data_IF_625353451620
#
_entry.id   IF_625353451620
#
_cell.length_a   1.000
_cell.length_b   1.000
_cell.length_c   1.000
_cell.angle_alpha   90.00
_cell.angle_beta   90.00
_cell.angle_gamma   90.00
#
_symmetry.space_group_name_H-M   'P 1'
#
loop_
_entity.id
_entity.type
_entity.pdbx_description
1 polymer ?
#
# COMPACT_ATOMS: atom_id res chain seq x y z
N UNK A 1 -38.93 -12.14 34.61
CA UNK A 1 -39.71 -13.53 34.14
C UNK A 1 -38.62 -13.54 32.45
N UNK A 2 -37.77 -14.35 31.88
CA UNK A 2 -37.30 -15.37 30.77
C UNK A 2 -35.71 -14.57 30.19
N UNK A 3 -35.32 -15.86 30.90
CA UNK A 3 -33.99 -16.46 30.11
C UNK A 3 -33.90 -16.49 28.67
N UNK A 4 -32.88 -15.58 28.39
CA UNK A 4 -32.64 -16.66 27.05
C UNK A 4 -30.58 -16.50 26.72
N UNK A 5 -30.52 -17.89 26.52
CA UNK A 5 -29.36 -17.90 26.56
C UNK A 5 -28.57 -18.01 25.24
N UNK A 6 -26.83 -18.06 24.93
CA UNK A 6 -26.78 -17.75 23.56
C UNK A 6 -25.41 -17.50 23.56
N UNK A 7 -25.04 -19.00 23.92
CA UNK A 7 -23.32 -19.35 23.93
C UNK A 7 -22.76 -19.84 22.32
N UNK A 8 -21.84 -19.07 21.96
CA UNK A 8 -20.71 -19.37 21.13
C UNK A 8 -19.86 -18.46 21.40
N UNK A 9 -17.98 -19.50 21.42
CA UNK A 9 -17.44 -20.63 20.45
C UNK A 9 -16.44 -19.69 19.91
N UNK A 10 -14.94 -19.55 20.96
CA UNK A 10 -13.81 -19.26 20.44
C UNK A 10 -13.49 -20.31 19.21
N UNK A 11 -13.04 -19.72 17.86
CA UNK A 11 -12.20 -21.11 17.28
C UNK A 11 -10.69 -20.75 17.16
N UNK A 12 -10.18 -22.11 17.49
CA UNK A 12 -8.78 -21.99 17.92
C UNK A 12 -8.20 -22.11 16.49
N UNK A 13 -7.41 -21.43 16.01
CA UNK A 13 -6.75 -21.68 14.78
C UNK A 13 -5.32 -22.43 14.94
N UNK A 14 -5.62 -23.76 14.37
CA UNK A 14 -4.37 -24.60 14.70
C UNK A 14 -3.74 -24.53 13.35
N UNK A 15 -2.14 -23.93 13.44
CA UNK A 15 -1.50 -24.23 12.11
C UNK A 15 -0.71 -25.35 12.14
N UNK A 16 -0.57 -26.14 10.93
CA UNK A 16 0.29 -26.93 10.07
C UNK A 16 1.01 -28.15 10.50
N UNK A 17 0.67 -29.06 9.80
CA UNK A 17 1.30 -30.04 9.49
C UNK A 17 0.90 -31.23 8.00
N UNK A 18 1.09 -30.62 6.88
CA UNK A 18 1.47 -31.32 5.48
C UNK A 18 2.09 -32.04 5.64
N UNK A 19 2.06 -33.51 5.60
CA UNK A 19 3.10 -34.61 5.25
C UNK A 19 2.82 -35.05 3.71
N UNK A 20 4.14 -34.75 2.99
CA UNK A 20 4.15 -35.54 1.65
C UNK A 20 5.33 -36.78 1.83
N UNK A 21 4.39 -37.52 0.75
CA UNK A 21 5.10 -38.28 0.89
C UNK A 21 6.62 -38.70 0.22
N UNK A 22 7.43 -39.80 0.64
CA UNK A 22 8.59 -40.43 0.07
C UNK A 22 9.03 -41.09 -1.32
N UNK A 23 8.89 -40.77 -2.30
CA UNK A 23 9.69 -41.09 -3.42
C UNK A 23 11.58 -41.54 -3.49
N UNK A 24 11.50 -42.86 -3.18
CA UNK A 24 12.61 -43.42 -2.93
C UNK A 24 13.36 -43.63 -4.13
N UNK A 25 14.10 -42.61 -5.18
CA UNK A 25 15.08 -43.26 -5.83
C UNK A 25 16.92 -43.36 -5.42
N UNK A 26 16.43 -44.95 -5.40
CA UNK A 26 17.91 -45.92 -5.94
C UNK A 26 18.76 -45.28 -6.43
N UNK A 27 20.36 -44.71 -6.12
CA UNK A 27 21.02 -44.62 -6.75
C UNK A 27 21.95 -45.33 -6.88
N UNK A 28 22.44 -46.37 -7.50
CA UNK A 28 23.26 -47.01 -7.91
C UNK A 28 25.22 -46.41 -8.03
N UNK A 29 25.16 -46.62 -6.86
CA UNK A 29 26.96 -46.18 -6.76
C UNK A 29 27.69 -47.54 -7.17
N UNK A 30 28.36 -47.22 -8.60
CA UNK A 30 29.34 -48.39 -8.97
C UNK A 30 30.74 -47.75 -8.71
N UNK A 31 31.06 -49.17 -7.64
CA UNK A 31 32.26 -49.00 -6.81
C UNK A 31 33.61 -49.15 -8.49
N UNK A 32 34.88 -48.04 -8.14
CA UNK A 32 35.85 -48.28 -8.95
C UNK A 32 36.93 -48.53 -7.83
N UNK A 33 38.34 -49.14 -8.32
CA UNK A 33 39.28 -50.13 -7.70
C UNK A 33 39.88 -49.02 -7.28
N UNK A 34 40.47 -49.33 -6.06
CA UNK A 34 41.53 -49.05 -5.42
C UNK A 34 43.02 -49.66 -5.40
N UNK A 35 44.13 -49.48 -6.56
CA UNK A 35 45.07 -50.66 -6.35
C UNK A 35 45.94 -49.96 -4.95
N UNK A 36 46.47 -51.35 -4.61
CA UNK A 36 47.77 -51.52 -3.62
C UNK A 36 48.56 -52.28 -3.84
N UNK A 37 49.86 -51.93 -3.99
CA UNK A 37 50.96 -53.17 -3.67
C UNK A 37 51.08 -53.54 -2.73
N UNK A 38 51.94 -54.90 -2.63
CA UNK A 38 52.49 -54.87 -0.82
C UNK A 38 52.95 -56.71 -1.06
N UNK A 39 54.13 -56.75 -2.08
CA UNK A 39 55.08 -56.95 -1.67
C UNK A 39 55.20 -58.46 -0.29
N UNK A 40 55.76 -59.56 -0.49
CA UNK A 40 56.08 -60.68 0.32
C UNK A 40 55.88 -62.09 0.00
N UNK A 41 56.87 -62.79 -0.72
CA UNK A 41 58.17 -63.66 0.21
C UNK A 41 57.92 -65.03 -0.08
N UNK A 42 58.43 -66.46 -0.15
CA UNK A 42 58.62 -67.41 -0.02
C UNK A 42 58.97 -68.31 -0.91
N UNK A 43 60.46 -68.29 -1.47
CA UNK A 43 61.10 -69.48 -2.04
C UNK A 43 61.05 -71.00 -0.96
N UNK A 44 61.10 -71.76 -1.80
CA UNK A 44 61.38 -73.40 -1.29
C UNK A 44 61.36 -74.25 -2.21
N UNK A 45 63.00 -74.53 -1.74
CA UNK A 45 63.45 -75.47 -3.08
C UNK A 45 63.40 -77.03 -2.26
N UNK A 46 62.92 -78.05 -3.03
CA UNK A 46 63.09 -79.31 -2.43
C UNK A 46 63.18 -80.85 -3.79
N UNK A 47 64.45 -80.96 -4.31
CA UNK A 47 64.69 -82.04 -4.97
C UNK A 47 66.07 -82.58 -4.32
N UNK A 48 66.81 -83.77 -4.65
CA UNK A 48 66.21 -85.01 -5.07
C UNK A 48 66.51 -86.42 -4.06
N UNK A 49 66.25 -87.28 -4.99
CA UNK A 49 67.55 -88.13 -5.21
C UNK A 49 66.33 -89.86 -5.49
N UNK A 50 66.84 -90.49 -6.81
CA UNK A 50 68.50 -91.17 -6.95
C UNK A 50 67.94 -92.09 -8.14
N UNK A 51 68.37 -92.30 -9.60
CA UNK A 51 69.13 -93.33 -10.23
C UNK A 51 69.08 -94.67 -9.83
N UNK A 52 68.55 -95.16 -10.96
CA UNK A 52 69.48 -95.86 -11.89
C UNK A 52 69.17 -96.22 -13.33
N UNK A 53 70.71 -96.06 -13.95
CA UNK A 53 70.77 -96.02 -15.52
C UNK A 53 70.36 -96.64 -16.45
N UNK A 54 70.34 -95.61 -17.63
CA UNK A 54 70.99 -96.29 -18.72
C UNK A 54 70.11 -96.42 -20.25
N UNK A 55 70.31 -95.90 -21.24
CA UNK A 55 71.38 -95.22 -22.03
C UNK A 55 69.93 -94.70 -23.12
N UNK A 56 70.24 -93.56 -23.87
CA UNK A 56 71.10 -93.00 -25.03
C UNK A 56 71.11 -93.97 -26.01
N UNK A 57 69.93 -93.54 -27.18
CA UNK A 57 70.51 -91.71 -28.09
C UNK A 57 69.22 -91.99 -29.03
N UNK A 58 69.06 -90.84 -29.86
CA UNK A 58 69.00 -90.43 -31.06
C UNK A 58 67.11 -90.48 -31.77
N UNK A 59 67.02 -89.57 -31.62
CA UNK A 59 66.37 -88.76 -32.51
C UNK A 59 64.77 -88.89 -33.31
N UNK A 60 63.50 -88.42 -33.40
CA UNK A 60 63.75 -86.76 -34.38
C UNK A 60 62.11 -86.60 -33.82
N UNK A 61 61.99 -85.89 -33.78
CA UNK A 61 60.79 -84.74 -33.77
C UNK A 61 60.70 -84.31 -35.14
N UNK A 62 59.48 -84.64 -36.09
CA UNK A 62 58.51 -84.38 -37.27
C UNK A 62 57.24 -83.99 -36.95
N UNK A 63 56.73 -83.54 -37.36
CA UNK A 63 54.96 -83.63 -37.99
C UNK A 63 54.82 -84.95 -38.65
N UNK A 64 53.77 -85.53 -38.56
CA UNK A 64 53.36 -86.69 -38.89
C UNK A 64 52.08 -86.96 -38.35
N UNK A 65 50.85 -86.70 -38.61
CA UNK A 65 49.98 -87.34 -37.97
C UNK A 65 49.83 -88.43 -38.45
N UNK A 66 49.97 -89.17 -37.53
CA UNK A 66 49.86 -90.96 -37.60
C UNK A 66 49.60 -91.67 -36.65
N UNK A 67 48.76 -91.78 -36.49
CA UNK A 67 47.75 -92.94 -35.00
C UNK A 67 47.97 -94.10 -35.50
N UNK A 68 49.31 -94.85 -35.44
CA UNK A 68 49.79 -95.48 -35.43
C UNK A 68 51.30 -95.92 -34.82
N UNK A 69 51.60 -95.78 -33.59
CA UNK A 69 53.08 -96.85 -33.22
C UNK A 69 53.80 -97.09 -34.41
N UNK A 70 54.38 -96.88 -34.73
CA UNK A 70 55.39 -97.90 -36.04
C UNK A 70 56.01 -98.83 -34.75
N UNK A 71 56.33 -100.23 -35.70
CA UNK A 71 57.11 -101.39 -35.46
C UNK A 71 58.55 -100.53 -35.08
N UNK A 72 59.49 -101.00 -34.03
CA UNK A 72 60.08 -100.52 -33.95
C UNK A 72 61.74 -100.85 -34.77
N UNK A 73 61.35 -101.99 -35.49
CA UNK A 73 62.53 -102.66 -36.46
C UNK A 73 62.05 -102.61 -37.22
N UNK A 74 60.79 -102.15 -38.29
CA UNK A 74 60.49 -102.33 -39.32
C UNK A 74 59.56 -101.30 -40.06
N UNK A 75 59.08 -100.28 -39.22
CA UNK A 75 58.47 -99.10 -39.22
C UNK A 75 56.69 -99.30 -40.46
N UNK A 76 56.50 -100.83 -40.38
CA UNK A 76 55.33 -101.06 -41.09
C UNK A 76 53.69 -100.88 -40.06
N UNK A 77 52.99 -100.14 -40.45
CA UNK A 77 51.71 -99.59 -39.85
C UNK A 77 51.04 -100.85 -39.07
N UNK A 78 50.89 -101.23 -37.64
CA UNK A 78 49.66 -102.39 -37.10
C UNK A 78 48.33 -101.91 -37.61
N UNK A 79 48.02 -103.24 -38.25
CA UNK A 79 46.32 -102.99 -39.00
C UNK A 79 45.84 -103.07 -37.66
N UNK A 80 44.50 -102.88 -37.22
CA UNK A 80 44.02 -103.02 -36.13
C UNK A 80 43.76 -104.57 -35.66
N UNK A 81 44.01 -105.61 -36.06
CA UNK A 81 43.56 -106.93 -35.74
C UNK A 81 44.90 -106.91 -35.28
N UNK A 82 46.05 -106.25 -35.28
CA UNK A 82 47.50 -106.55 -34.77
C UNK A 82 47.57 -106.03 -33.09
N UNK A 83 47.34 -104.98 -33.05
CA UNK A 83 46.92 -104.03 -32.17
C UNK A 83 45.68 -104.60 -31.02
N UNK A 84 44.50 -105.08 -31.82
CA UNK A 84 43.51 -105.86 -30.75
C UNK A 84 43.81 -107.36 -30.24
N UNK A 85 45.20 -107.75 -30.58
CA UNK A 85 45.85 -109.43 -30.04
C UNK A 85 47.01 -108.79 -28.90
N UNK A 86 47.88 -107.40 -29.03
CA UNK A 86 48.76 -107.30 -28.68
C UNK A 86 48.34 -106.23 -27.49
N UNK A 87 47.53 -106.00 -27.44
CA UNK A 87 47.79 -104.27 -26.47
C UNK A 87 46.34 -104.78 -25.35
N UNK A 88 46.80 -104.77 -24.20
CA UNK A 88 45.71 -104.33 -22.88
C UNK A 88 44.34 -103.03 -23.54
N UNK A 89 43.19 -103.90 -23.00
CA UNK A 89 42.26 -102.99 -22.81
C UNK A 89 42.09 -101.63 -22.67
N UNK A 90 42.85 -100.71 -22.22
CA UNK A 90 43.31 -99.30 -22.39
C UNK A 90 43.93 -98.82 -23.50
N UNK A 91 44.94 -99.71 -23.76
CA UNK A 91 45.59 -99.27 -25.04
C UNK A 91 45.04 -99.22 -26.50
N UNK A 92 44.21 -100.38 -26.47
CA UNK A 92 43.24 -100.24 -27.59
C UNK A 92 42.07 -99.70 -27.42
N UNK A 93 41.62 -99.32 -26.60
CA UNK A 93 40.23 -98.07 -26.29
C UNK A 93 41.04 -96.62 -26.67
N UNK A 94 42.29 -96.52 -26.53
CA UNK A 94 42.94 -95.17 -26.46
C UNK A 94 43.47 -95.47 -28.09
N UNK A 95 43.45 -96.53 -28.67
CA UNK A 95 43.86 -96.58 -30.49
C UNK A 95 42.09 -96.21 -30.74
N UNK A 96 41.58 -96.88 -30.41
CA UNK A 96 40.39 -96.63 -30.89
C UNK A 96 39.66 -95.56 -30.91
N UNK A 97 39.84 -94.56 -29.60
CA UNK A 97 38.97 -93.19 -30.01
C UNK A 97 40.33 -92.55 -31.31
N UNK A 98 41.73 -92.80 -31.21
CA UNK A 98 42.73 -92.06 -31.98
C UNK A 98 41.91 -92.28 -33.54
N UNK A 99 41.74 -93.74 -33.53
CA UNK A 99 41.50 -93.92 -35.09
C UNK A 99 40.06 -93.37 -35.35
N UNK A 100 38.52 -93.41 -34.55
CA UNK A 100 37.37 -92.55 -34.60
C UNK A 100 38.07 -91.10 -34.60
N UNK A 101 38.46 -90.87 -33.74
CA UNK A 101 38.86 -89.19 -33.87
C UNK A 101 39.53 -89.20 -35.33
N UNK A 102 40.35 -89.64 -36.00
CA UNK A 102 41.46 -89.46 -36.79
C UNK A 102 40.02 -89.38 -37.86
N UNK A 103 39.29 -90.06 -38.11
CA UNK A 103 38.68 -90.88 -38.95
C UNK A 103 37.26 -89.44 -39.36
N UNK A 104 37.00 -88.93 -38.25
CA UNK A 104 35.82 -88.30 -38.17
C UNK A 104 36.35 -86.48 -38.46
N UNK A 105 38.07 -86.10 -37.97
CA UNK A 105 38.81 -85.18 -38.62
C UNK A 105 39.10 -85.02 -39.93
N UNK A 106 38.83 -86.30 -40.68
CA UNK A 106 38.91 -86.29 -42.24
C UNK A 106 37.71 -85.41 -42.84
N UNK A 107 36.65 -85.50 -42.31
CA UNK A 107 35.29 -84.60 -42.95
C UNK A 107 35.59 -83.19 -42.83
N UNK A 108 35.56 -82.64 -43.84
CA UNK A 108 35.46 -81.36 -44.05
C UNK A 108 34.56 -80.46 -43.39
N UNK A 109 33.52 -80.82 -42.66
CA UNK A 109 32.84 -80.22 -42.09
C UNK A 109 32.66 -80.34 -40.65
N UNK A 110 34.10 -81.31 -40.25
CA UNK A 110 34.42 -81.47 -38.63
C UNK A 110 34.83 -80.23 -38.24
N UNK A 111 34.45 -79.89 -36.98
CA UNK A 111 34.91 -79.01 -36.43
C UNK A 111 35.05 -78.97 -34.43
N UNK A 112 35.72 -78.99 -34.23
CA UNK A 112 36.57 -78.97 -32.75
C UNK A 112 36.06 -77.52 -31.61
N UNK A 113 35.23 -78.00 -31.09
CA UNK A 113 34.61 -76.74 -29.94
C UNK A 113 35.92 -75.77 -29.21
N UNK A 114 35.84 -74.91 -29.40
CA UNK A 114 36.63 -73.64 -28.92
C UNK A 114 37.47 -73.76 -27.81
N UNK A 115 35.82 -73.86 -26.89
CA UNK A 115 35.82 -74.13 -25.61
C UNK A 115 36.82 -75.17 -25.14
N UNK A 116 37.53 -75.59 -23.44
CA UNK A 116 38.10 -76.42 -22.98
C UNK A 116 36.56 -78.06 -23.38
N UNK A 117 36.09 -77.99 -23.77
CA UNK A 117 34.93 -78.80 -23.63
C UNK A 117 35.62 -80.25 -24.24
N UNK A 118 36.11 -80.49 -24.76
CA UNK A 118 37.04 -81.37 -25.83
C UNK A 118 35.85 -82.16 -26.58
N UNK A 119 34.56 -81.60 -27.09
CA UNK A 119 33.59 -82.37 -28.26
C UNK A 119 34.04 -81.73 -29.68
N UNK A 120 34.39 -82.68 -30.21
CA UNK A 120 34.28 -82.09 -31.91
C UNK A 120 32.67 -82.40 -32.37
N UNK A 121 32.43 -81.91 -33.27
CA UNK A 121 30.84 -82.10 -33.84
C UNK A 121 31.15 -82.06 -35.38
N UNK A 122 30.37 -82.63 -36.18
CA UNK A 122 30.20 -81.89 -37.43
C UNK A 122 28.96 -80.95 -37.94
N UNK A 123 29.52 -79.80 -38.61
CA UNK A 123 28.55 -79.10 -38.82
C UNK A 123 28.24 -79.65 -40.47
N UNK A 124 27.06 -79.69 -40.55
CA UNK A 124 26.14 -80.49 -41.42
C UNK A 124 25.86 -78.76 -42.67
N UNK A 125 25.45 -77.88 -42.07
CA UNK A 125 25.66 -76.57 -42.89
C UNK A 125 26.92 -75.60 -43.59
N UNK A 126 27.94 -76.43 -42.99
CA UNK A 126 29.10 -75.72 -43.63
C UNK A 126 29.59 -74.48 -43.36
N UNK A 127 30.26 -73.82 -44.50
CA UNK A 127 30.42 -72.54 -44.60
C UNK A 127 29.60 -71.91 -44.91
N UNK A 128 28.27 -72.29 -45.48
CA UNK A 128 26.97 -71.29 -45.47
C UNK A 128 26.61 -70.56 -44.17
N UNK A 129 26.44 -71.42 -43.32
CA UNK A 129 25.94 -70.89 -42.08
C UNK A 129 27.87 -70.86 -41.09
N UNK A 130 28.16 -69.58 -41.22
CA UNK A 130 29.27 -69.56 -40.07
C UNK A 130 29.50 -69.78 -38.02
N UNK A 131 27.87 -70.11 -38.11
CA UNK A 131 27.79 -70.44 -36.83
C UNK A 131 27.64 -71.52 -36.55
N UNK A 132 28.86 -71.97 -35.32
CA UNK A 132 28.72 -73.60 -34.94
C UNK A 132 28.33 -73.37 -33.39
N UNK A 133 27.55 -74.32 -32.83
CA UNK A 133 27.18 -74.31 -31.29
C UNK A 133 27.02 -75.68 -31.09
N UNK A 134 27.86 -75.59 -30.14
CA UNK A 134 28.63 -76.76 -29.28
C UNK A 134 27.19 -77.32 -29.04
N UNK A 135 27.18 -78.63 -29.27
CA UNK A 135 26.09 -79.53 -28.46
C UNK A 135 26.53 -80.05 -27.27
N UNK A 136 27.48 -80.15 -26.78
CA UNK A 136 28.01 -80.55 -25.20
C UNK A 136 27.63 -79.38 -24.16
N UNK A 137 28.17 -78.05 -24.81
CA UNK A 137 27.95 -77.20 -24.07
C UNK A 137 27.86 -75.73 -24.48
N UNK A 138 26.77 -75.65 -25.56
CA UNK A 138 26.09 -74.63 -26.31
C UNK A 138 27.13 -73.13 -26.76
N UNK A 139 28.56 -73.45 -26.70
CA UNK A 139 29.54 -72.26 -27.31
C UNK A 139 29.35 -72.04 -28.09
N UNK A 140 29.00 -70.82 -28.96
CA UNK A 140 29.36 -70.03 -30.31
C UNK A 140 30.82 -69.99 -30.77
N UNK A 141 30.98 -70.58 -31.80
CA UNK A 141 32.11 -70.36 -32.49
C UNK A 141 31.73 -70.13 -33.68
N UNK A 142 33.01 -69.90 -34.40
CA UNK A 142 32.93 -69.43 -36.44
C UNK A 142 33.69 -70.84 -36.65
N UNK A 143 33.00 -70.80 -37.78
CA UNK A 143 33.66 -72.19 -38.16
C UNK A 143 34.28 -71.56 -39.40
N UNK A 144 34.56 -70.36 -40.24
CA UNK A 144 35.69 -70.04 -40.95
C UNK A 144 37.18 -69.85 -40.39
N UNK A 145 36.99 -68.95 -39.13
CA UNK A 145 38.05 -68.46 -38.33
C UNK A 145 38.51 -69.59 -36.83
N UNK A 146 37.36 -70.62 -37.19
CA UNK A 146 37.67 -70.98 -35.80
C UNK A 146 37.99 -70.90 -34.27
N UNK A 147 37.84 -69.87 -34.06
CA UNK A 147 37.47 -68.38 -33.02
C UNK A 147 36.00 -68.49 -32.23
N UNK A 148 36.33 -68.29 -30.89
CA UNK A 148 35.28 -67.54 -30.37
C UNK A 148 33.83 -67.05 -31.55
N UNK A 149 32.62 -66.95 -30.97
CA UNK A 149 31.59 -66.80 -32.35
C UNK A 149 31.60 -64.67 -31.61
N UNK A 150 32.07 -63.98 -32.93
CA UNK A 150 31.96 -62.29 -33.17
C UNK A 150 30.60 -62.02 -33.75
N UNK A 151 30.05 -61.70 -32.20
CA UNK A 151 28.43 -61.25 -32.33
C UNK A 151 27.88 -60.32 -33.24
N UNK A 152 29.14 -59.01 -33.21
CA UNK A 152 29.40 -57.87 -33.71
C UNK A 152 29.67 -57.62 -35.11
N UNK A 153 30.31 -58.86 -35.52
CA UNK A 153 30.90 -58.35 -37.27
C UNK A 153 30.66 -59.62 -38.17
N UNK A 154 30.70 -59.30 -39.50
CA UNK A 154 30.80 -60.90 -39.79
C UNK A 154 32.26 -60.90 -40.49
N UNK A 155 32.20 -62.08 -40.76
CA UNK A 155 33.67 -63.05 -40.86
C UNK A 155 34.35 -61.97 -41.66
N UNK A 156 34.16 -61.74 -43.00
CA UNK A 156 35.02 -60.08 -43.92
C UNK A 156 35.62 -59.17 -42.45
N UNK A 157 34.87 -58.99 -41.91
CA UNK A 157 34.86 -57.73 -41.22
C UNK A 157 35.62 -57.72 -39.72
N UNK A 158 35.78 -59.31 -39.47
CA UNK A 158 36.57 -59.80 -38.49
C UNK A 158 38.20 -60.03 -39.04
N UNK A 159 38.09 -60.95 -40.17
CA UNK A 159 39.42 -60.75 -41.02
C UNK A 159 40.32 -59.09 -40.97
N UNK A 160 39.21 -58.53 -41.63
CA UNK A 160 39.69 -56.75 -41.71
C UNK A 160 40.49 -56.27 -40.26
N UNK A 161 40.05 -56.71 -39.29
CA UNK A 161 40.29 -55.57 -38.00
C UNK A 161 41.18 -56.91 -37.20
N UNK A 162 41.63 -58.23 -37.64
CA UNK A 162 42.85 -59.15 -38.10
C UNK A 162 44.09 -58.56 -38.29
N UNK A 163 43.60 -57.77 -39.86
CA UNK A 163 44.65 -57.19 -40.48
C UNK A 163 44.98 -55.71 -39.63
N UNK A 164 43.83 -54.88 -39.16
CA UNK A 164 44.10 -53.74 -39.19
C UNK A 164 43.48 -53.63 -37.34
N UNK A 165 44.07 -53.54 -36.67
CA UNK A 165 43.37 -53.00 -34.87
C UNK A 165 42.96 -52.19 -34.50
N UNK A 166 43.21 -50.96 -35.53
CA UNK A 166 42.24 -49.66 -35.70
C UNK A 166 40.55 -49.48 -36.71
N UNK A 167 40.67 -50.85 -37.34
CA UNK A 167 39.51 -51.09 -37.98
C UNK A 167 38.21 -51.05 -37.29
N UNK A 168 37.24 -49.67 -37.69
CA UNK A 168 36.17 -49.58 -37.20
C UNK A 168 34.74 -50.12 -38.18
N UNK A 169 34.00 -50.77 -36.99
CA UNK A 169 32.67 -51.66 -38.27
C UNK A 169 31.84 -50.06 -39.04
N UNK A 170 31.18 -51.00 -39.90
CA UNK A 170 30.33 -49.46 -40.76
C UNK A 170 29.23 -49.73 -39.68
N UNK A 171 28.93 -50.13 -38.85
CA UNK A 171 27.62 -50.03 -37.44
C UNK A 171 28.52 -49.17 -36.72
N UNK A 172 29.73 -49.11 -36.18
CA UNK A 172 30.13 -48.47 -35.42
C UNK A 172 30.84 -46.77 -35.96
N UNK A 173 30.54 -46.66 -37.21
CA UNK A 173 30.73 -45.39 -37.77
C UNK A 173 29.52 -44.91 -38.06
N UNK A 174 28.45 -45.38 -37.96
CA UNK A 174 27.07 -45.34 -38.12
C UNK A 174 26.18 -44.54 -37.00
N UNK A 175 26.80 -45.50 -36.23
CA UNK A 175 26.55 -45.18 -34.78
C UNK A 175 27.18 -44.11 -34.10
N UNK A 176 27.91 -43.62 -34.65
CA UNK A 176 29.20 -42.50 -34.40
C UNK A 176 28.54 -40.85 -34.72
N UNK A 177 27.97 -41.22 -36.49
CA UNK A 177 27.50 -40.10 -36.68
C UNK A 177 26.25 -39.77 -36.91
N UNK A 178 25.15 -41.00 -36.19
CA UNK A 178 23.91 -40.70 -35.67
C UNK A 178 23.92 -40.04 -34.33
N UNK A 179 24.83 -40.47 -32.97
CA UNK A 179 25.00 -39.63 -32.08
C UNK A 179 26.01 -38.41 -32.42
N UNK A 180 26.88 -38.03 -33.26
CA UNK A 180 27.08 -36.60 -33.54
C UNK A 180 25.98 -35.54 -33.98
N UNK A 181 24.76 -36.65 -34.93
CA UNK A 181 23.66 -35.76 -35.32
C UNK A 181 22.95 -35.59 -34.49
N UNK A 182 22.58 -36.36 -33.27
CA UNK A 182 21.64 -36.20 -32.48
C UNK A 182 22.34 -35.21 -31.12
N UNK A 183 23.42 -34.93 -31.35
CA UNK A 183 24.32 -33.87 -30.38
C UNK A 183 23.95 -32.70 -31.12
N UNK A 184 24.52 -32.32 -32.47
CA UNK A 184 23.73 -31.10 -33.22
C UNK A 184 23.08 -31.40 -33.47
N UNK A 185 21.69 -31.83 -33.06
CA UNK A 185 20.22 -31.29 -33.02
C UNK A 185 20.08 -30.80 -31.49
N UNK A 186 20.74 -31.26 -30.20
CA UNK A 186 20.46 -30.98 -29.10
C UNK A 186 21.01 -29.67 -28.85
N UNK A 187 21.98 -29.58 -29.43
CA UNK A 187 22.71 -28.13 -29.44
C UNK A 187 22.36 -27.07 -29.86
N UNK A 188 21.82 -27.00 -30.65
CA UNK A 188 20.45 -26.22 -32.11
C UNK A 188 19.37 -26.25 -31.54
N UNK A 189 18.61 -26.95 -30.52
CA UNK A 189 17.44 -27.06 -29.71
C UNK A 189 17.97 -25.66 -28.52
N UNK A 190 18.89 -26.30 -28.07
CA UNK A 190 19.39 -25.82 -26.70
C UNK A 190 20.04 -24.45 -27.16
N UNK A 191 20.36 -23.58 -28.24
CA UNK A 191 20.70 -22.12 -28.46
C UNK A 191 19.30 -21.88 -28.99
N UNK A 192 18.02 -22.70 -29.59
CA UNK A 192 17.00 -22.02 -29.72
C UNK A 192 16.04 -21.79 -28.54
N UNK A 193 16.47 -22.11 -27.22
CA UNK A 193 15.43 -22.33 -25.79
C UNK A 193 16.48 -21.27 -25.15
N UNK A 194 17.54 -20.80 -25.43
CA UNK A 194 18.41 -19.96 -24.78
C UNK A 194 17.87 -18.83 -25.42
N UNK A 195 17.79 -18.40 -26.42
CA UNK A 195 17.67 -17.23 -27.39
C UNK A 195 15.97 -17.21 -27.04
N UNK A 196 15.11 -18.13 -27.04
CA UNK A 196 13.46 -17.78 -26.19
C UNK A 196 13.47 -17.46 -24.68
N UNK A 197 14.51 -18.31 -24.01
CA UNK A 197 15.03 -17.55 -22.26
C UNK A 197 15.31 -16.09 -22.26
N UNK A 198 16.18 -15.31 -23.50
CA UNK A 198 16.95 -14.24 -23.63
C UNK A 198 15.34 -13.48 -23.74
N UNK A 199 14.78 -13.73 -24.49
CA UNK A 199 13.81 -12.74 -25.42
C UNK A 199 12.65 -12.62 -24.46
N UNK A 200 12.45 -13.35 -22.99
CA UNK A 200 11.56 -13.63 -22.06
C UNK A 200 11.94 -12.65 -21.12
N UNK A 201 13.27 -13.06 -20.81
CA UNK A 201 13.94 -11.87 -19.53
C UNK A 201 13.74 -10.47 -20.61
N UNK A 202 13.79 -10.19 -21.50
CA UNK A 202 14.28 -8.85 -22.25
C UNK A 202 12.77 -8.18 -21.90
N UNK A 203 12.15 -9.08 -22.69
CA UNK A 203 10.43 -8.64 -22.45
C UNK A 203 10.03 -8.34 -20.66
N UNK A 204 10.04 -9.07 -19.95
CA UNK A 204 10.22 -8.94 -18.37
C UNK A 204 10.90 -7.98 -17.72
N UNK A 205 11.91 -7.55 -18.45
CA UNK A 205 13.06 -6.20 -17.90
C UNK A 205 12.22 -4.97 -18.62
N UNK A 206 11.49 -4.85 -19.62
CA UNK A 206 10.90 -4.09 -19.99
C UNK A 206 9.54 -3.59 -19.42
N UNK A 207 8.68 -4.16 -19.32
CA UNK A 207 7.93 -4.97 -17.89
C UNK A 207 8.00 -4.09 -16.87
N UNK A 208 9.05 -4.67 -16.09
CA UNK A 208 8.88 -3.85 -14.77
C UNK A 208 9.85 -2.50 -14.93
N UNK A 209 10.79 -2.39 -16.52
CA UNK A 209 11.42 -0.86 -16.29
C UNK A 209 9.55 0.24 -16.09
N UNK A 210 8.96 -0.43 -17.24
CA UNK A 210 7.24 0.53 -17.10
C UNK A 210 6.89 1.00 -15.83
N UNK A 211 6.72 -0.38 -15.29
CA UNK A 211 6.15 -0.32 -13.89
C UNK A 211 6.46 0.77 -12.57
N UNK A 212 8.12 0.35 -12.90
CA UNK A 212 8.48 1.42 -12.11
C UNK A 212 8.33 2.87 -12.30
N UNK A 213 8.48 3.05 -13.51
CA UNK A 213 8.41 4.41 -14.10
C UNK A 213 6.79 5.37 -13.75
N UNK A 214 5.67 4.46 -14.11
CA UNK A 214 4.56 4.32 -14.03
C UNK A 214 4.44 4.48 -12.63
N UNK A 215 5.14 3.94 -11.18
CA UNK A 215 5.05 4.02 -10.05
C UNK A 215 5.40 5.14 -9.34
N UNK A 216 7.08 5.71 -10.88
CA UNK A 216 7.53 7.27 -10.08
C UNK A 216 6.81 8.42 -10.56
N UNK A 217 5.77 8.20 -11.35
CA UNK A 217 4.74 8.71 -12.08
C UNK A 217 3.26 9.26 -11.09
N UNK A 218 3.12 7.95 -10.74
CA UNK A 218 2.25 8.07 -9.52
C UNK A 218 2.87 8.84 -8.01
N UNK A 219 3.61 8.34 -7.85
CA UNK A 219 4.26 9.13 -7.17
C UNK A 219 4.51 10.55 -6.61
N UNK A 220 4.78 11.19 -8.05
CA UNK A 220 5.03 12.49 -8.13
C UNK A 220 3.57 13.20 -8.51
N UNK A 221 2.83 12.18 -8.56
CA UNK A 221 1.02 13.12 -8.86
C UNK A 221 0.39 13.50 -7.73
N UNK A 222 0.91 12.19 -6.42
CA UNK A 222 0.38 12.30 -5.30
C UNK A 222 1.10 13.18 -4.76
N UNK A 223 2.39 13.57 -4.47
CA UNK A 223 2.99 14.86 -4.41
C UNK A 223 2.80 15.82 -4.97
N UNK A 224 2.31 16.28 -5.81
CA UNK A 224 1.66 17.34 -6.39
C UNK A 224 0.32 17.58 -5.69
N UNK A 225 -0.40 16.33 -5.73
CA UNK A 225 -1.94 16.70 -5.32
C UNK A 225 -2.00 16.77 -3.40
N UNK A 226 -1.08 16.89 -3.08
CA UNK A 226 -1.09 17.10 -1.52
C UNK A 226 -0.42 18.43 -1.66
N UNK A 227 0.55 18.99 -2.29
CA UNK A 227 0.90 20.57 -2.78
C UNK A 227 -0.71 21.58 -2.67
N UNK A 228 -0.84 20.99 -3.59
CA UNK A 228 -2.36 21.61 -3.84
C UNK A 228 -3.25 21.41 -2.95
N UNK A 229 -3.49 20.49 -2.84
CA UNK A 229 -4.37 20.75 -0.95
C UNK A 229 -3.71 21.53 -0.21
N UNK A 230 -2.62 21.45 0.29
CA UNK A 230 -2.19 22.34 1.57
C UNK A 230 -2.20 23.72 0.96
N UNK A 231 -2.18 24.60 -0.73
CA UNK A 231 -2.14 25.63 -1.10
C UNK A 231 -3.80 25.97 -1.12
N UNK A 232 -4.69 24.38 -1.22
CA UNK A 232 -6.11 24.85 -1.04
C UNK A 232 -6.45 25.20 0.44
N UNK A 233 -6.06 24.58 1.15
CA UNK A 233 -6.18 24.74 2.66
C UNK A 233 -5.27 26.70 3.15
N UNK A 234 -4.11 26.84 2.47
CA UNK A 234 -3.70 28.38 2.95
C UNK A 234 -4.21 29.12 2.31
N UNK A 235 -4.83 29.05 1.44
CA UNK A 235 -6.05 29.86 0.29
C UNK A 235 -7.03 30.07 1.49
N UNK A 236 -7.90 28.62 1.93
CA UNK A 236 -9.18 29.12 2.69
C UNK A 236 -8.75 29.60 4.29
N UNK A 237 -8.15 29.45 4.22
CA UNK A 237 -7.07 30.03 5.78
C UNK A 237 -6.67 31.93 5.50
N UNK A 238 -6.52 32.08 4.18
CA UNK A 238 -6.22 33.45 4.26
C UNK A 238 -7.59 34.10 4.30
N UNK A 239 -8.19 33.41 3.23
CA UNK A 239 -9.51 34.04 2.95
C UNK A 239 -10.37 34.01 4.38
N UNK A 240 -10.67 33.26 5.40
CA UNK A 240 -11.26 33.11 6.81
C UNK A 240 -10.53 34.02 7.53
N UNK A 241 -9.06 34.34 7.16
CA UNK A 241 -8.57 35.54 8.29
C UNK A 241 -8.70 37.07 7.29
N UNK A 242 -8.86 37.00 6.53
CA UNK A 242 -9.33 38.16 5.90
C UNK A 242 -10.55 38.45 5.83
N UNK A 243 -12.03 37.35 5.99
CA UNK A 243 -12.76 37.38 6.68
C UNK A 243 -13.14 38.03 8.24
N UNK A 244 -12.28 36.99 8.41
CA UNK A 244 -12.53 37.96 10.56
C UNK A 244 -11.96 39.31 10.53
N UNK A 245 -11.09 39.57 9.88
CA UNK A 245 -10.77 41.20 9.32
C UNK A 245 -11.63 42.09 9.49
N UNK A 246 -12.17 41.79 8.41
CA UNK A 246 -13.65 42.77 7.34
C UNK A 246 -14.76 42.73 8.48
N UNK A 247 -14.87 41.68 9.40
CA UNK A 247 -16.12 41.60 9.99
C UNK A 247 -15.70 42.63 11.67
N UNK A 248 -14.43 42.70 11.77
CA UNK A 248 -13.76 43.34 12.93
C UNK A 248 -13.88 44.41 12.18
N UNK A 249 -13.68 44.86 11.45
CA UNK A 249 -13.64 46.47 10.97
C UNK A 249 -15.05 47.02 10.32
N UNK A 250 -15.86 46.14 9.93
CA UNK A 250 -17.49 46.38 10.15
C UNK A 250 -17.97 46.58 11.67
N UNK A 251 -17.52 46.27 12.35
CA UNK A 251 -18.23 46.23 13.93
C UNK A 251 -17.67 47.30 14.03
N UNK A 252 -16.10 47.63 14.13
CA UNK A 252 -15.89 49.07 14.53
C UNK A 252 -16.85 49.96 13.99
N UNK A 253 -16.55 50.14 12.77
CA UNK A 253 -17.56 51.35 11.75
C UNK A 253 -18.94 51.10 12.57
N UNK A 254 -19.55 50.18 12.93
CA UNK A 254 -21.42 50.41 13.45
C UNK A 254 -21.32 50.74 14.50
N UNK A 255 -20.33 50.52 15.31
CA UNK A 255 -19.75 50.83 17.05
C UNK A 255 -19.43 52.52 16.96
N UNK A 256 -18.59 52.72 16.33
CA UNK A 256 -18.64 54.83 15.70
C UNK A 256 -19.54 55.01 15.48
N UNK A 257 -20.60 54.38 14.40
CA UNK A 257 -21.90 55.27 13.85
C UNK A 257 -22.94 55.34 15.22
N UNK A 258 -23.03 53.58 15.75
CA UNK A 258 -24.18 54.21 17.06
C UNK A 258 -23.34 55.18 18.12
N UNK A 259 -21.92 55.58 18.55
CA UNK A 259 -21.88 56.60 19.26
C UNK A 259 -22.03 57.48 18.39
N UNK A 260 -21.93 58.15 17.26
CA UNK A 260 -22.33 59.01 16.73
C UNK A 260 -23.87 59.61 16.26
N UNK A 261 -24.68 58.48 16.74
CA UNK A 261 -26.27 58.52 16.59
C UNK A 261 -26.49 58.94 18.24
N UNK A 262 -25.76 58.29 19.15
CA UNK A 262 -26.14 58.18 20.43
C UNK A 262 -25.86 59.65 20.75
N UNK A 263 -24.95 60.09 20.49
CA UNK A 263 -24.02 61.96 20.32
C UNK A 263 -25.13 62.75 19.83
N UNK A 264 -25.78 62.50 18.60
CA UNK A 264 -26.93 63.12 18.32
C UNK A 264 -28.26 63.38 18.89
N UNK A 265 -28.74 62.00 19.29
CA UNK A 265 -29.35 61.64 20.22
C UNK A 265 -29.84 62.62 20.95
N UNK A 266 -28.68 62.60 22.05
CA UNK A 266 -28.20 63.87 23.32
C UNK A 266 -28.47 65.18 22.69
N UNK A 267 -27.54 65.56 21.60
CA UNK A 267 -27.87 66.87 21.40
C UNK A 267 -29.40 67.27 21.43
N UNK A 268 -29.80 66.61 20.32
CA UNK A 268 -31.03 66.50 20.21
C UNK A 268 -32.62 66.69 21.39
N UNK A 269 -32.01 65.74 22.15
CA UNK A 269 -32.69 65.68 23.39
C UNK A 269 -32.56 67.12 24.13
N UNK A 270 -30.99 67.57 24.50
CA UNK A 270 -30.80 68.79 24.68
C UNK A 270 -31.35 70.04 24.01
N UNK A 271 -31.27 70.34 22.79
CA UNK A 271 -31.85 71.19 22.38
C UNK A 271 -33.33 71.36 22.49
N UNK A 272 -34.02 70.00 22.52
CA UNK A 272 -35.71 70.06 22.80
C UNK A 272 -35.50 70.48 24.22
N UNK A 273 -35.07 70.40 25.38
CA UNK A 273 -34.92 70.24 26.99
C UNK A 273 -34.97 72.18 26.81
N UNK A 274 -33.81 72.27 25.86
CA UNK A 274 -33.70 74.09 25.99
C UNK A 274 -34.67 74.60 25.57
N UNK A 275 -35.25 74.05 24.05
CA UNK A 275 -36.85 74.96 23.54
C UNK A 275 -38.28 74.82 24.94
N UNK A 276 -37.89 73.58 25.37
CA UNK A 276 -38.67 73.70 26.30
C UNK A 276 -38.73 74.71 27.79
N UNK A 277 -37.40 75.29 28.37
CA UNK A 277 -37.18 76.36 29.25
C UNK A 277 -37.46 77.30 28.17
N UNK A 278 -37.25 77.76 27.48
CA UNK A 278 -37.20 79.00 26.36
C UNK A 278 -38.90 78.98 26.41
N UNK A 279 -39.62 78.50 26.17
CA UNK A 279 -41.05 78.44 25.95
C UNK A 279 -42.03 78.95 27.12
N UNK A 280 -41.09 77.96 28.51
CA UNK A 280 -41.99 77.96 30.05
C UNK A 280 -41.47 79.37 30.50
N UNK A 281 -39.92 79.67 29.82
CA UNK A 281 -39.55 80.95 30.65
C UNK A 281 -40.26 82.36 29.82
N UNK A 282 -40.87 82.40 28.61
CA UNK A 282 -41.45 82.71 27.50
C UNK A 282 -43.03 83.20 27.85
N UNK A 283 -43.77 82.06 28.53
CA UNK A 283 -44.48 82.00 29.08
C UNK A 283 -44.83 82.79 30.75
N UNK A 284 -43.63 82.60 31.21
CA UNK A 284 -43.47 83.49 32.79
C UNK A 284 -43.50 84.57 32.00
N UNK A 285 -42.64 85.28 31.33
CA UNK A 285 -42.43 86.54 30.86
C UNK A 285 -44.00 87.02 30.63
N UNK A 286 -44.77 86.47 29.85
CA UNK A 286 -45.90 87.02 29.48
C UNK A 286 -47.18 86.76 30.57
N UNK A 287 -47.08 86.07 31.27
CA UNK A 287 -47.87 85.64 32.24
C UNK A 287 -47.48 87.13 33.44
N UNK A 288 -46.13 87.50 33.77
CA UNK A 288 -45.81 88.48 34.44
C UNK A 288 -46.19 90.07 33.58
N UNK A 289 -45.77 89.72 32.14
CA UNK A 289 -46.30 90.88 31.55
C UNK A 289 -47.95 91.32 31.76
N UNK A 290 -48.32 90.72 31.52
CA UNK A 290 -50.21 90.32 31.99
C UNK A 290 -50.55 91.13 33.37
N UNK A 291 -50.08 90.21 33.79
CA UNK A 291 -50.33 90.94 35.05
C UNK A 291 -49.78 92.27 35.67
N UNK A 292 -48.67 92.04 35.37
CA UNK A 292 -47.97 94.21 35.75
C UNK A 292 -49.38 94.90 34.98
N UNK A 293 -50.02 94.37 33.67
CA UNK A 293 -50.49 94.79 32.68
C UNK A 293 -51.99 95.30 33.41
N UNK A 294 -52.61 93.77 34.17
CA UNK A 294 -53.72 93.73 35.22
C UNK A 294 -53.93 95.12 35.97
N UNK A 295 -52.31 94.92 36.70
CA UNK A 295 -52.10 95.82 37.96
C UNK A 295 -52.16 97.35 37.67
N UNK A 296 -51.27 97.53 36.52
CA UNK A 296 -51.42 99.00 35.93
C UNK A 296 -53.26 99.89 35.37
N UNK A 297 -53.93 98.75 35.09
CA UNK A 297 -55.31 98.55 35.05
C UNK A 297 -56.02 99.31 36.54
N UNK A 298 -55.67 97.80 37.33
CA UNK A 298 -56.21 98.45 38.18
C UNK A 298 -55.72 99.78 39.45
N UNK A 299 -54.66 100.18 39.19
CA UNK A 299 -54.07 101.05 40.13
C UNK A 299 -54.74 102.54 39.33
N UNK A 300 -54.90 102.82 37.99
CA UNK A 300 -55.35 103.35 36.82
C UNK A 300 -56.83 103.57 37.09
N UNK A 301 -57.42 102.62 37.59
CA UNK A 301 -58.44 102.92 37.98
C UNK A 301 -59.06 103.16 39.33
N UNK A 302 -58.38 102.65 40.26
CA UNK A 302 -58.09 103.39 41.47
C UNK A 302 -58.06 104.51 41.34
N UNK A 303 -56.70 105.40 40.88
CA UNK A 303 -56.54 107.01 40.73
C UNK A 303 -57.83 107.03 39.96
N UNK A 304 -58.56 107.10 38.86
CA UNK A 304 -59.91 107.71 38.28
C UNK A 304 -60.96 107.59 39.56
N UNK A 305 -61.00 106.37 40.11
CA UNK A 305 -62.13 106.61 41.07
C UNK A 305 -62.18 107.69 42.23
N UNK A 306 -60.72 107.53 42.78
CA UNK A 306 -60.27 108.49 43.34
C UNK A 306 -60.37 110.12 43.02
N UNK A 307 -59.84 110.73 42.20
CA UNK A 307 -59.83 111.79 41.61
C UNK A 307 -61.19 112.02 41.45
N UNK A 308 -62.16 110.73 41.09
CA UNK A 308 -63.48 111.82 40.61
C UNK A 308 -64.71 111.55 42.27
N UNK A 309 -64.45 110.74 43.09
CA UNK A 309 -64.51 110.67 44.40
C UNK A 309 -64.17 112.37 44.97
N UNK A 310 -62.99 112.72 44.69
CA UNK A 310 -62.26 114.62 45.18
C UNK A 310 -63.06 115.15 44.60
N UNK A 311 -63.41 115.02 43.20
CA UNK A 311 -64.39 115.91 42.18
C UNK A 311 -65.51 116.02 42.92
N UNK A 312 -66.37 115.14 43.41
CA UNK A 312 -67.36 115.07 44.20
C UNK A 312 -67.76 115.76 45.31
N UNK A 313 -66.98 115.21 45.98
CA UNK A 313 -66.56 115.75 47.53
C UNK A 313 -66.19 117.37 47.77
N UNK A 314 -65.74 117.52 46.39
CA UNK A 314 -65.39 119.48 46.58
C UNK A 314 -66.49 119.90 45.87
N UNK A 315 -67.32 119.28 44.88
CA UNK A 315 -68.66 119.58 44.08
C UNK A 315 -69.38 119.65 45.49
N UNK A 316 -69.73 118.64 46.37
CA UNK A 316 -70.07 118.69 47.48
C UNK A 316 -70.22 119.74 48.82
N UNK A 317 -68.97 120.20 48.63
CA UNK A 317 -67.94 121.07 49.58
C UNK A 317 -68.41 122.31 49.17
N UNK A 318 -68.47 122.40 47.87
CA UNK A 318 -68.81 123.74 47.08
C UNK A 318 -70.44 124.31 47.60
N UNK A 319 -71.32 123.16 46.72
CA UNK A 319 -72.45 123.12 47.48
C UNK A 319 -72.80 123.63 48.74
N UNK A 320 -72.66 123.01 49.74
CA UNK A 320 -72.68 122.73 51.08
C UNK A 320 -72.23 124.30 51.55
N UNK A 321 -71.28 124.81 50.69
CA UNK A 321 -70.43 126.16 51.07
C UNK A 321 -71.33 127.29 50.72
N UNK A 322 -71.88 127.25 49.52
CA UNK A 322 -73.26 128.32 48.96
C UNK A 322 -74.14 128.00 49.62
N UNK A 323 -75.03 126.59 49.91
CA UNK A 323 -76.27 126.83 51.05
C UNK A 323 -75.88 127.25 52.39
N UNK A 324 -74.80 126.97 53.21
CA UNK A 324 -74.63 128.02 54.13
C UNK A 324 -74.03 129.69 53.84
N UNK A 325 -74.05 130.27 52.96
CA UNK A 325 -74.03 131.26 52.79
C UNK A 325 -75.38 131.63 52.43
N UNK A 326 -76.16 130.72 51.83
CA UNK A 326 -77.12 131.45 51.84
C UNK A 326 -78.06 131.39 52.96
N UNK A 327 -78.01 130.25 53.76
CA UNK A 327 -78.63 130.10 55.42
C UNK A 327 -77.65 130.96 55.86
N UNK A 328 -76.66 131.77 55.69
CA UNK A 328 -75.84 132.81 56.66
C UNK A 328 -76.58 134.27 56.04
N UNK A 329 -76.62 134.50 55.10
CA UNK A 329 -77.71 135.67 54.17
C UNK A 329 -78.94 135.75 54.55
N UNK A 330 -79.62 134.62 54.89
CA UNK A 330 -80.98 134.43 55.29
C UNK A 330 -81.33 134.95 57.02
N UNK A 331 -79.92 134.59 57.95
CA UNK A 331 -80.33 134.65 59.20
C UNK A 331 -79.63 136.23 59.43
N UNK A 332 -78.74 136.57 58.49
CA UNK A 332 -78.52 138.25 58.43
C UNK A 332 -79.26 139.00 58.11
N UNK A 333 -80.22 138.77 57.22
CA UNK A 333 -81.78 139.35 57.23
C UNK A 333 -82.37 139.65 57.89
N UNK A 334 -82.83 138.07 58.78
CA UNK A 334 -83.84 138.06 60.03
C UNK A 334 -82.66 138.37 61.18
N UNK A 335 -82.00 138.74 61.89
CA UNK A 335 -80.97 139.24 62.82
C UNK A 335 -81.57 140.80 62.44
N UNK A 336 -81.14 141.45 60.95
CA UNK A 336 -81.00 142.60 60.78
C UNK A 336 -82.94 142.89 61.00
N UNK A 337 -83.17 142.53 60.41
CA UNK A 337 -85.14 142.38 61.22
C UNK A 337 -85.05 142.45 62.27
N UNK A 338 -84.61 141.31 63.01
CA UNK A 338 -84.90 141.10 64.80
C UNK A 338 -84.46 142.54 65.51
N UNK A 339 -82.68 142.66 64.83
CA UNK A 339 -82.60 143.72 65.49
C UNK A 339 -83.05 145.26 65.21
N UNK A 340 -83.47 145.19 63.80
CA UNK A 340 -84.48 146.32 63.35
C UNK A 340 -85.62 146.91 64.47
N UNK A 341 -86.08 145.23 64.46
CA UNK A 341 -87.28 145.45 65.79
C UNK A 341 -86.73 145.68 67.11
N UNK A 342 -85.69 145.18 67.87
CA UNK A 342 -85.38 145.63 69.08
C UNK A 342 -84.72 146.98 69.10
N UNK A 343 -84.61 147.75 67.55
CA UNK A 343 -84.00 149.11 67.78
C UNK A 343 -85.08 150.03 67.76
N UNK A 344 -86.37 149.39 66.97
CA UNK A 344 -87.20 149.96 67.08
C UNK A 344 -88.47 149.96 68.63
N UNK A 345 -88.51 149.22 68.68
CA UNK A 345 -88.79 148.40 70.08
C UNK A 345 -88.17 149.10 71.79
N UNK A 346 -87.49 148.76 71.20
CA UNK A 346 -85.88 148.83 72.72
C UNK A 346 -85.23 150.62 72.54
N UNK A 347 -85.01 150.93 73.68
CA UNK A 347 -84.22 152.30 73.60
C UNK A 347 -83.32 151.51 74.84
N UNK A 348 -82.16 152.25 74.84
CA UNK A 348 -80.94 152.04 74.63
C UNK A 348 -81.07 152.92 76.44
N UNK A 349 -80.57 151.99 77.93
CA UNK A 349 -80.22 152.43 79.16
C UNK A 349 -79.39 153.40 79.36
N UNK A 350 -79.64 154.63 79.66
CA UNK A 350 -78.73 155.44 79.90
C UNK A 350 -77.53 155.36 81.14
N UNK A 351 -77.39 153.73 81.46
CA UNK A 351 -76.10 153.31 82.52
C UNK A 351 -75.18 152.18 81.92
N UNK A 352 -76.18 151.38 81.02
CA UNK A 352 -75.47 149.94 80.72
C UNK A 352 -75.58 149.74 79.38
N UNK A 353 -76.53 150.27 78.55
CA UNK A 353 -76.79 150.17 76.88
C UNK A 353 -77.32 149.05 76.90
N UNK A 354 -77.95 148.23 77.04
CA UNK A 354 -78.96 146.73 77.39
C UNK A 354 -80.22 147.31 76.80
N UNK A 355 -81.36 146.94 75.54
CA UNK A 355 -82.20 147.31 75.01
C UNK A 355 -83.70 147.19 75.83
N UNK A 356 -84.05 148.26 76.50
CA UNK A 356 -85.18 148.32 76.91
C UNK A 356 -86.65 148.79 76.37
N UNK A 357 -87.59 147.85 76.16
CA UNK A 357 -88.91 147.98 75.28
C UNK A 357 -89.57 149.17 75.64
N UNK A 358 -90.20 149.88 74.39
CA UNK A 358 -90.38 151.27 74.57
C UNK A 358 -92.20 150.72 74.20
N UNK A 359 -92.50 151.21 75.83
CA UNK A 359 -94.14 151.39 75.67
C UNK A 359 -94.90 152.59 75.40
N UNK A 360 -95.44 152.65 74.27
CA UNK A 360 -96.33 154.08 73.54
C UNK A 360 -97.17 154.17 74.59
N UNK A 361 -97.00 155.00 75.83
CA UNK A 361 -98.16 155.39 76.59
C UNK A 361 -98.73 156.62 75.77
N UNK A 362 -100.23 156.46 75.62
CA UNK A 362 -101.47 157.68 75.12
C UNK A 362 -101.37 158.02 74.38
#
# INVERSE_FOLDING_TARGET
MLCFMGNKGHKAVRRKKTAKPTTSTSTNQTFTPRTRNGTGTGTGHESPTTNIASAAAASSSSSSSSSASPCDECRESLEYNDIQRLADEQTIAKYERQVIRAAVEEDENFFWCTSDCGSGQIHDSGSAQPIVICIKCNHRSCFLHEVNWHEDLSCEEYDRLQEDPDFRSYLELENEKWSRAQAAQAAQEGAGRDLARKRVAKEKAKSKHEEAQDLRERARERVRERQRQRERETQKNQERQQRLVREKLERQEREKQERQRVRERQKNQERQRELQREKKERQRQQVQERQKKKERQRERLRERQERERALSEQAAAQKAAKERRKIAARRKIEEEKSMATLRATAKACGGCGWAIERNSGW
#
